data_IF_061186911348
#
_entry.id   IF_061186911348
#
_cell.length_a   1.000
_cell.length_b   1.000
_cell.length_c   1.000
_cell.angle_alpha   90.00
_cell.angle_beta   90.00
_cell.angle_gamma   90.00
#
_symmetry.space_group_name_H-M   'P 1'
#
loop_
_entity.id
_entity.type
_entity.pdbx_description
1 polymer ?
#
# COMPACT_ATOMS: atom_id res chain seq x y z
N UNK A 1 -21.13 -19.54 10.13
CA UNK A 1 -20.20 -21.19 10.41
C UNK A 1 -21.35 -21.90 11.06
N UNK A 2 -22.30 -20.97 11.99
CA UNK A 2 -23.16 -21.10 12.68
C UNK A 2 -24.84 -21.73 12.14
N UNK A 3 -24.93 -21.24 11.33
CA UNK A 3 -25.81 -21.64 9.86
C UNK A 3 -25.17 -22.80 8.68
N UNK A 4 -24.28 -23.15 8.44
CA UNK A 4 -23.54 -23.73 7.73
C UNK A 4 -23.19 -25.55 8.24
N UNK A 5 -22.80 -25.03 9.54
CA UNK A 5 -23.27 -26.90 10.91
C UNK A 5 -24.60 -26.78 10.91
N UNK A 6 -25.54 -26.11 11.50
CA UNK A 6 -27.08 -26.38 11.02
C UNK A 6 -27.53 -27.00 10.26
N UNK A 7 -26.95 -26.63 9.30
CA UNK A 7 -27.67 -27.25 7.39
C UNK A 7 -27.13 -28.60 6.86
N UNK A 8 -25.61 -28.79 7.32
CA UNK A 8 -25.14 -30.10 7.57
C UNK A 8 -25.69 -31.14 8.33
N UNK A 9 -25.85 -30.74 9.07
CA UNK A 9 -26.48 -31.33 10.61
C UNK A 9 -27.97 -32.36 10.22
N UNK A 10 -28.54 -30.99 9.89
CA UNK A 10 -30.23 -31.54 9.42
C UNK A 10 -29.82 -32.23 7.82
N UNK A 11 -29.04 -31.69 6.72
CA UNK A 11 -29.17 -33.15 6.37
C UNK A 11 -28.18 -34.18 6.23
N UNK A 12 -27.55 -34.64 7.55
CA UNK A 12 -26.87 -35.95 7.44
C UNK A 12 -28.02 -36.59 8.46
N UNK A 13 -28.85 -35.83 9.20
CA UNK A 13 -30.00 -36.33 10.06
C UNK A 13 -31.14 -37.03 9.37
N UNK A 14 -31.65 -36.37 7.89
CA UNK A 14 -32.10 -37.09 6.79
C UNK A 14 -31.99 -38.07 6.48
N UNK A 15 -30.47 -38.55 6.46
CA UNK A 15 -29.81 -39.33 5.58
C UNK A 15 -29.41 -40.39 6.45
N UNK A 16 -29.34 -40.47 7.59
CA UNK A 16 -28.88 -41.31 8.96
C UNK A 16 -30.66 -42.07 8.54
N UNK A 17 -31.80 -41.45 8.77
CA UNK A 17 -32.86 -41.91 8.69
C UNK A 17 -33.44 -42.64 7.46
N UNK A 18 -33.06 -42.43 6.37
CA UNK A 18 -33.09 -42.73 5.13
C UNK A 18 -32.07 -43.98 4.52
N UNK A 19 -31.24 -44.27 5.69
CA UNK A 19 -30.22 -45.22 4.93
C UNK A 19 -29.37 -45.69 6.32
N UNK A 20 -29.48 -46.91 6.59
CA UNK A 20 -29.15 -47.42 7.86
C UNK A 20 -27.50 -46.85 7.81
N UNK A 21 -26.94 -46.36 8.05
CA UNK A 21 -25.53 -46.10 8.14
C UNK A 21 -25.33 -45.89 9.44
N UNK A 22 -23.58 -46.29 9.49
CA UNK A 22 -22.94 -46.85 11.08
C UNK A 22 -22.90 -45.44 11.19
N UNK A 23 -23.38 -44.90 12.87
CA UNK A 23 -23.16 -43.72 13.20
C UNK A 23 -21.60 -42.71 13.00
N UNK A 24 -20.90 -43.92 12.89
CA UNK A 24 -19.09 -43.50 13.04
C UNK A 24 -18.89 -42.88 11.23
N UNK A 25 -19.68 -43.56 10.12
CA UNK A 25 -19.44 -43.42 9.39
C UNK A 25 -19.82 -41.76 8.82
N UNK A 26 -20.83 -41.51 9.68
CA UNK A 26 -22.06 -40.46 9.57
C UNK A 26 -20.84 -39.56 10.32
N UNK A 27 -20.27 -39.43 10.98
CA UNK A 27 -19.67 -38.59 11.99
C UNK A 27 -18.75 -37.93 10.83
N UNK A 28 -17.65 -38.92 10.91
CA UNK A 28 -16.64 -38.71 9.91
C UNK A 28 -17.38 -37.77 8.90
N UNK A 29 -17.78 -38.74 8.07
CA UNK A 29 -18.53 -37.23 6.73
C UNK A 29 -18.63 -36.02 7.15
N UNK A 30 -19.52 -36.05 8.32
CA UNK A 30 -19.92 -34.60 9.03
C UNK A 30 -18.49 -34.18 9.25
N UNK A 31 -17.76 -34.61 10.10
CA UNK A 31 -16.20 -33.81 9.88
C UNK A 31 -15.04 -33.33 9.25
N UNK A 32 -15.44 -34.05 8.45
CA UNK A 32 -14.53 -33.76 6.60
C UNK A 32 -14.97 -32.89 5.85
N UNK A 33 -16.60 -32.27 6.08
CA UNK A 33 -16.83 -31.52 5.45
C UNK A 33 -17.03 -30.42 6.45
N UNK A 34 -17.18 -30.26 7.35
CA UNK A 34 -17.20 -28.88 8.08
C UNK A 34 -15.69 -28.75 8.02
N UNK A 35 -14.63 -29.67 8.24
CA UNK A 35 -13.41 -29.17 8.25
C UNK A 35 -12.94 -28.38 7.05
N UNK A 36 -13.56 -29.35 6.10
CA UNK A 36 -13.48 -28.26 4.21
C UNK A 36 -13.74 -27.51 4.35
N UNK A 37 -15.37 -26.65 5.10
CA UNK A 37 -15.71 -25.51 5.03
C UNK A 37 -15.19 -24.55 5.94
N UNK A 38 -14.17 -24.78 7.00
CA UNK A 38 -13.69 -24.55 7.58
C UNK A 38 -12.76 -23.78 7.12
N UNK A 39 -11.96 -24.57 6.21
CA UNK A 39 -10.23 -24.18 5.38
C UNK A 39 -11.04 -23.55 4.54
N UNK A 40 -11.85 -23.63 4.11
CA UNK A 40 -12.49 -22.51 2.54
C UNK A 40 -12.55 -21.53 3.38
N UNK A 41 -14.04 -21.37 4.55
CA UNK A 41 -14.05 -19.98 4.76
C UNK A 41 -12.57 -19.01 5.61
N UNK A 42 -11.98 -19.60 6.20
CA UNK A 42 -10.78 -19.17 6.58
C UNK A 42 -9.92 -18.90 4.99
N UNK A 43 -9.76 -19.81 4.30
CA UNK A 43 -8.93 -19.02 3.13
C UNK A 43 -9.37 -17.77 2.42
N UNK A 44 -10.79 -17.28 2.03
CA UNK A 44 -11.79 -16.43 2.22
C UNK A 44 -11.47 -15.79 2.63
N UNK A 45 -11.41 -15.77 4.23
CA UNK A 45 -11.34 -14.44 5.22
C UNK A 45 -9.82 -14.28 4.69
N UNK A 46 -9.04 -15.10 4.82
CA UNK A 46 -7.50 -14.74 4.66
C UNK A 46 -7.54 -13.69 3.26
N UNK A 47 -8.18 -14.27 2.04
CA UNK A 47 -7.46 -13.65 1.07
C UNK A 47 -8.38 -12.13 0.70
N UNK A 48 -9.11 -12.05 1.73
CA UNK A 48 -9.45 -10.96 2.36
C UNK A 48 -9.16 -9.91 3.45
N UNK A 49 -8.39 -10.24 4.02
CA UNK A 49 -7.55 -9.99 5.21
C UNK A 49 -5.80 -9.24 4.65
N UNK A 50 -5.29 -10.42 3.69
CA UNK A 50 -4.24 -10.05 2.75
C UNK A 50 -4.33 -8.76 1.89
N UNK A 51 -5.91 -7.95 2.37
CA UNK A 51 -5.56 -6.35 1.73
C UNK A 51 -5.73 -5.32 2.93
N UNK A 52 -5.57 -6.03 4.10
CA UNK A 52 -6.31 -5.49 5.51
C UNK A 52 -4.84 -5.26 6.63
N UNK A 53 -3.52 -5.68 6.20
CA UNK A 53 -2.49 -5.43 6.89
C UNK A 53 -2.16 -3.73 6.59
N UNK A 54 -2.24 -2.88 8.04
CA UNK A 54 -2.07 -1.60 8.65
C UNK A 54 -2.40 -0.40 7.69
N UNK A 55 -2.92 0.01 7.92
CA UNK A 55 -3.38 1.58 8.02
C UNK A 55 -4.40 2.12 6.84
N UNK A 56 -5.71 2.27 7.37
CA UNK A 56 -7.06 2.55 6.99
C UNK A 56 -7.41 1.93 5.66
N UNK A 57 -8.78 2.13 5.39
CA UNK A 57 -9.46 2.20 3.98
C UNK A 57 -8.24 3.02 3.10
N UNK A 58 -7.54 2.62 2.38
CA UNK A 58 -7.18 3.15 0.93
C UNK A 58 -8.12 2.16 0.25
N UNK A 59 -9.47 2.23 -0.24
CA UNK A 59 -9.63 1.84 -1.74
C UNK A 59 -8.22 1.91 -2.15
N UNK A 60 -7.94 0.78 -3.17
CA UNK A 60 -6.43 0.43 -3.69
C UNK A 60 -6.61 1.11 -4.87
N UNK A 61 -5.69 2.62 -4.78
CA UNK A 61 -5.57 3.76 -5.52
C UNK A 61 -5.14 3.28 -6.66
N UNK A 62 -5.95 2.65 -7.98
CA UNK A 62 -5.44 2.40 -9.54
C UNK A 62 -4.50 3.10 -9.40
N UNK A 63 -3.01 3.07 -10.08
CA UNK A 63 -2.36 3.98 -10.35
C UNK A 63 -2.85 3.92 -11.87
N UNK A 64 -2.65 5.41 -11.71
CA UNK A 64 -2.93 6.37 -13.48
C UNK A 64 -2.48 5.50 -14.25
N UNK A 65 -2.70 4.76 -15.58
CA UNK A 65 -2.11 4.95 -17.08
C UNK A 65 -1.68 5.30 -17.44
N UNK A 66 -0.61 5.03 -17.89
CA UNK A 66 -0.16 6.31 -18.92
C UNK A 66 -0.34 5.58 -20.41
N UNK A 67 0.36 6.23 -21.55
CA UNK A 67 0.02 5.90 -23.46
C UNK A 67 0.94 4.84 -23.30
N UNK A 68 1.77 4.83 -23.14
CA UNK A 68 2.98 3.55 -22.31
C UNK A 68 2.29 2.43 -22.09
N UNK A 69 2.09 2.22 -20.82
CA UNK A 69 0.87 1.31 -20.50
C UNK A 69 -0.01 0.42 -21.03
N UNK A 70 -0.74 1.26 -21.97
CA UNK A 70 -1.74 1.10 -22.76
C UNK A 70 -1.30 0.24 -24.52
N UNK A 71 0.09 1.25 -24.97
CA UNK A 71 0.67 0.90 -26.02
C UNK A 71 1.18 -0.58 -25.59
N UNK A 72 1.81 -0.92 -24.56
CA UNK A 72 2.56 -2.22 -23.72
C UNK A 72 1.16 -3.53 -24.14
N UNK A 73 0.69 -3.03 -23.29
CA UNK A 73 -0.97 -4.07 -23.23
C UNK A 73 -1.71 -4.47 -24.84
N UNK A 74 -1.87 -3.48 -25.44
CA UNK A 74 -2.07 -3.72 -26.85
C UNK A 74 -1.15 -4.67 -27.36
N UNK A 75 0.45 -3.95 -27.44
CA UNK A 75 0.93 -5.33 -28.17
C UNK A 75 1.83 -6.91 -27.39
N UNK A 76 0.80 -6.83 -26.39
CA UNK A 76 0.90 -7.94 -25.74
C UNK A 76 -0.11 -9.19 -26.54
N UNK A 77 -1.18 -7.89 -26.51
CA UNK A 77 -3.06 -8.71 -26.91
C UNK A 77 -2.33 -9.22 -28.35
N UNK A 78 -1.60 -8.22 -28.84
CA UNK A 78 -1.65 -8.70 -30.28
C UNK A 78 -0.12 -10.04 -30.43
N UNK A 79 0.53 -9.84 -29.99
CA UNK A 79 1.60 -11.03 -29.70
C UNK A 79 0.69 -12.35 -29.53
N UNK A 80 -0.56 -12.42 -28.50
CA UNK A 80 -0.75 -13.83 -28.10
C UNK A 80 -1.50 -13.93 -29.35
N UNK A 81 -2.22 -13.12 -30.08
CA UNK A 81 -3.25 -13.31 -31.34
C UNK A 81 -2.21 -14.52 -31.85
N UNK A 82 -1.02 -13.86 -32.22
CA UNK A 82 -0.23 -14.19 -32.99
C UNK A 82 0.67 -15.63 -32.66
N UNK A 83 0.06 -16.28 -31.60
CA UNK A 83 0.54 -17.33 -31.29
C UNK A 83 1.91 -17.49 -30.25
N UNK A 84 2.00 -15.80 -29.94
CA UNK A 84 3.48 -15.78 -29.18
C UNK A 84 3.59 -16.64 -27.51
N UNK A 85 4.79 -17.41 -28.05
CA UNK A 85 5.06 -17.49 -26.33
C UNK A 85 5.58 -16.74 -25.04
N UNK A 86 4.37 -17.07 -24.09
CA UNK A 86 4.33 -16.43 -22.85
C UNK A 86 5.56 -16.11 -21.86
N UNK A 87 6.58 -17.16 -22.22
CA UNK A 87 7.75 -18.01 -21.83
C UNK A 87 8.97 -16.56 -21.84
N UNK A 88 8.29 -15.57 -23.59
CA UNK A 88 9.22 -14.48 -23.64
C UNK A 88 9.12 -13.27 -23.53
N UNK A 89 8.38 -13.22 -22.42
CA UNK A 89 7.34 -11.65 -21.89
C UNK A 89 8.61 -10.46 -21.40
N UNK A 90 10.17 -10.98 -20.90
CA UNK A 90 10.94 -10.00 -20.55
C UNK A 90 11.29 -9.51 -21.96
N UNK A 91 12.30 -10.58 -23.26
CA UNK A 91 12.27 -10.30 -24.14
C UNK A 91 11.56 -9.41 -25.45
N UNK A 92 9.97 -9.65 -24.94
CA UNK A 92 9.05 -8.85 -26.14
C UNK A 92 9.10 -7.47 -24.97
N UNK A 93 8.85 -7.27 -23.95
CA UNK A 93 9.00 -5.84 -22.83
C UNK A 93 10.05 -4.79 -23.41
N UNK A 94 11.66 -5.80 -23.45
CA UNK A 94 12.58 -4.37 -24.21
C UNK A 94 11.99 -4.46 -25.76
N UNK A 95 11.66 -5.02 -26.65
CA UNK A 95 11.41 -4.73 -28.10
C UNK A 95 10.52 -3.82 -28.45
N UNK A 96 9.12 -3.94 -27.19
CA UNK A 96 8.64 -3.61 -26.93
C UNK A 96 8.52 -1.48 -26.33
N UNK A 97 9.52 -1.54 -25.52
CA UNK A 97 9.75 -0.51 -25.44
C UNK A 97 10.74 0.13 -26.43
N UNK A 98 11.27 -0.24 -26.92
CA UNK A 98 11.94 0.01 -28.24
C UNK A 98 11.22 0.87 -29.44
N UNK A 99 10.36 -0.35 -29.47
CA UNK A 99 9.06 0.61 -30.52
C UNK A 99 8.22 1.39 -30.13
N UNK A 100 8.42 1.52 -29.16
CA UNK A 100 7.65 2.76 -28.38
C UNK A 100 8.40 3.92 -28.63
N UNK A 101 9.59 4.33 -28.52
CA UNK A 101 10.36 5.29 -28.87
C UNK A 101 10.28 5.54 -30.26
N UNK A 102 10.24 4.41 -31.48
CA UNK A 102 10.50 5.06 -32.93
C UNK A 102 9.01 4.95 -33.31
N UNK A 103 7.79 4.81 -33.12
CA UNK A 103 6.36 5.07 -32.90
C UNK A 103 5.97 6.76 -33.51
N UNK A 104 5.36 7.70 -34.50
CA UNK A 104 5.37 8.47 -34.58
C UNK A 104 4.09 9.21 -33.25
N UNK A 105 4.33 10.66 -33.34
CA UNK A 105 3.86 11.55 -31.84
C UNK A 105 2.06 11.50 -32.06
N UNK A 106 1.83 10.97 -33.69
CA UNK A 106 0.35 11.05 -33.75
C UNK A 106 -0.37 9.88 -33.34
N UNK A 107 0.46 8.68 -33.06
CA UNK A 107 0.14 7.03 -33.01
C UNK A 107 0.15 7.07 -31.34
N UNK A 108 1.43 8.02 -31.11
CA UNK A 108 1.37 8.27 -29.22
C UNK A 108 0.38 8.72 -28.48
N UNK A 109 -0.50 9.86 -29.75
CA UNK A 109 -1.41 10.42 -28.88
C UNK A 109 -2.50 9.37 -28.84
N UNK A 110 -3.06 8.76 -29.82
CA UNK A 110 -4.17 7.39 -29.82
C UNK A 110 -3.65 6.95 -28.17
N UNK A 111 -2.42 6.41 -27.82
CA UNK A 111 -2.71 5.36 -26.78
C UNK A 111 -2.83 6.80 -25.58
N UNK A 112 -2.27 7.98 -25.09
CA UNK A 112 -2.64 8.48 -24.12
C UNK A 112 -4.08 9.20 -24.15
N UNK A 113 -4.39 9.15 -25.28
CA UNK A 113 -6.11 9.21 -25.36
C UNK A 113 -6.57 7.94 -24.92
N UNK A 114 -6.49 6.73 -25.24
CA UNK A 114 -6.82 5.74 -24.22
C UNK A 114 -6.70 5.35 -22.95
N UNK A 115 -5.29 6.35 -22.46
CA UNK A 115 -4.80 5.95 -21.39
C UNK A 115 -6.18 6.74 -20.17
N UNK A 116 -6.02 8.34 -20.61
CA UNK A 116 -7.30 9.42 -20.32
C UNK A 116 -8.52 8.63 -19.93
N UNK A 117 -9.49 7.98 -21.30
CA UNK A 117 -10.42 7.41 -21.31
C UNK A 117 -10.57 6.30 -19.70
N UNK A 118 -9.78 5.25 -19.71
CA UNK A 118 -9.81 4.45 -19.34
C UNK A 118 -9.28 5.15 -17.84
N UNK A 119 -8.35 5.78 -17.40
CA UNK A 119 -8.13 6.69 -16.24
C UNK A 119 -9.38 7.42 -15.80
N UNK A 120 -10.25 8.04 -16.73
CA UNK A 120 -11.42 8.82 -16.51
C UNK A 120 -12.28 7.59 -15.73
N UNK A 121 -12.77 6.52 -16.82
CA UNK A 121 -13.88 5.10 -16.32
C UNK A 121 -13.73 4.77 -15.14
N UNK A 122 -12.69 4.24 -14.62
CA UNK A 122 -11.69 3.73 -13.64
C UNK A 122 -11.64 4.83 -12.39
N UNK A 123 -11.90 6.20 -12.66
CA UNK A 123 -11.96 7.31 -11.57
C UNK A 123 -10.27 7.07 -10.59
N UNK A 124 -9.57 6.71 -11.37
CA UNK A 124 -7.84 6.94 -11.04
C UNK A 124 -7.50 8.58 -11.01
N UNK A 125 -7.64 9.18 -9.95
CA UNK A 125 -7.64 10.58 -9.50
C UNK A 125 -6.09 10.41 -8.80
N UNK A 126 -5.02 11.08 -9.52
CA UNK A 126 -3.94 11.24 -8.47
C UNK A 126 -4.14 12.01 -7.64
N UNK A 127 -5.33 11.83 -6.20
CA UNK A 127 -4.87 12.80 -5.25
C UNK A 127 -3.56 13.66 -5.18
N UNK A 128 -3.22 14.74 -5.91
CA UNK A 128 -2.48 15.30 -5.20
C UNK A 128 -2.36 15.47 -3.89
N UNK A 129 -1.63 14.87 -3.18
CA UNK A 129 -1.40 15.07 -1.92
C UNK A 129 -1.91 17.12 -1.78
N UNK A 130 -2.70 17.36 -1.37
CA UNK A 130 -2.69 18.91 -1.20
C UNK A 130 -1.42 19.37 -0.20
N UNK A 131 -0.92 20.38 -0.80
CA UNK A 131 0.34 20.88 -0.31
C UNK A 131 -0.34 21.16 1.14
N UNK A 132 -0.61 19.70 2.40
CA UNK A 132 -0.42 20.26 3.31
C UNK A 132 0.29 21.59 3.53
N UNK A 133 -1.25 22.35 4.66
CA UNK A 133 -0.51 24.01 5.43
C UNK A 133 1.31 23.80 6.46
N UNK A 134 2.31 23.81 6.18
CA UNK A 134 3.23 23.58 7.00
C UNK A 134 2.71 23.56 8.24
N UNK A 135 3.39 22.28 8.80
CA UNK A 135 3.10 21.86 10.19
C UNK A 135 3.90 23.01 10.95
N UNK A 136 3.13 22.70 12.19
CA UNK A 136 3.81 23.45 13.33
C UNK A 136 5.41 23.27 13.78
N UNK A 137 6.02 23.84 13.88
CA UNK A 137 7.26 23.96 14.40
C UNK A 137 7.70 23.13 16.04
N UNK A 138 7.70 21.73 15.94
CA UNK A 138 7.60 21.57 17.83
C UNK A 138 9.06 21.76 18.16
N UNK A 139 9.53 21.67 19.62
CA UNK A 139 10.47 21.45 20.32
C UNK A 139 11.53 20.80 19.96
N UNK A 140 11.12 19.77 19.42
CA UNK A 140 12.12 18.60 18.71
C UNK A 140 13.06 19.11 17.36
N UNK A 141 11.82 19.93 16.80
CA UNK A 141 12.48 20.27 15.37
C UNK A 141 12.98 21.50 15.38
N UNK A 142 13.34 22.27 16.59
CA UNK A 142 14.38 23.64 17.14
C UNK A 142 15.82 22.75 17.72
N UNK A 143 15.18 22.15 18.81
CA UNK A 143 16.59 20.82 18.91
C UNK A 143 17.70 20.20 17.67
N UNK A 144 16.38 19.77 16.73
CA UNK A 144 17.64 19.18 15.77
C UNK A 144 17.92 20.23 15.26
N UNK A 145 17.88 21.25 14.80
CA UNK A 145 18.47 22.28 13.96
C UNK A 145 19.60 22.88 14.55
N UNK A 146 19.20 23.06 16.04
CA UNK A 146 20.52 23.90 16.65
C UNK A 146 21.48 22.48 17.38
N UNK A 147 21.32 21.17 17.06
CA UNK A 147 22.31 20.45 17.91
C UNK A 147 22.64 19.56 16.93
N UNK A 148 22.02 19.27 15.59
CA UNK A 148 22.46 18.25 14.79
C UNK A 148 23.93 18.31 13.98
N UNK A 149 24.11 19.91 13.95
CA UNK A 149 26.24 19.66 13.65
C UNK A 149 26.97 19.35 14.52
N UNK A 150 26.56 19.93 15.56
CA UNK A 150 27.27 19.39 16.78
C UNK A 150 27.52 17.75 17.11
N UNK A 151 26.17 16.96 16.48
CA UNK A 151 25.93 15.04 17.01
C UNK A 151 26.58 14.66 15.33
N UNK A 152 26.60 15.39 14.75
CA UNK A 152 27.34 15.08 13.22
C UNK A 152 28.97 14.79 13.27
N UNK A 153 29.60 16.09 14.11
CA UNK A 153 31.07 16.34 14.64
C UNK A 153 31.05 15.36 15.81
N UNK A 154 30.58 14.21 16.09
CA UNK A 154 30.62 13.95 17.43
C UNK A 154 30.10 12.53 17.01
N UNK A 155 29.47 12.14 15.95
CA UNK A 155 29.23 10.77 15.39
C UNK A 155 30.25 10.96 14.04
N UNK A 156 31.13 11.52 14.15
CA UNK A 156 31.80 11.61 12.67
C UNK A 156 32.62 10.10 11.72
N UNK A 157 32.65 9.07 12.48
CA UNK A 157 32.82 7.66 12.66
C UNK A 157 31.60 6.97 11.57
N UNK A 158 30.38 7.38 11.53
CA UNK A 158 29.33 6.70 10.96
C UNK A 158 28.93 7.22 9.55
N UNK A 159 28.97 8.36 9.37
CA UNK A 159 28.85 8.63 7.74
C UNK A 159 27.80 8.53 7.10
N UNK A 160 27.05 8.53 8.10
CA UNK A 160 25.43 8.40 7.19
C UNK A 160 24.17 8.98 7.71
N UNK A 161 23.25 10.01 7.31
CA UNK A 161 22.26 10.72 7.91
C UNK A 161 21.48 9.69 8.84
N UNK A 162 21.27 8.59 8.52
CA UNK A 162 19.74 7.64 9.46
C UNK A 162 20.57 7.10 10.86
N UNK A 163 22.31 7.16 10.69
CA UNK A 163 22.40 7.01 12.28
C UNK A 163 22.24 8.34 12.81
N UNK A 164 22.77 9.53 12.25
CA UNK A 164 22.93 10.63 13.23
C UNK A 164 21.13 11.11 13.55
N UNK A 165 20.47 10.80 12.71
CA UNK A 165 19.18 10.83 12.77
C UNK A 165 18.62 10.21 14.03
N UNK A 166 19.25 9.10 14.36
CA UNK A 166 19.19 8.21 15.56
C UNK A 166 19.56 8.80 16.75
N UNK A 167 20.67 8.82 16.92
CA UNK A 167 21.57 9.91 17.61
C UNK A 167 20.81 10.51 18.00
N UNK A 168 20.09 12.22 17.19
CA UNK A 168 19.81 12.93 17.75
C UNK A 168 18.19 12.79 18.60
N UNK A 169 17.41 11.38 17.85
CA UNK A 169 16.29 11.39 18.52
C UNK A 169 17.04 10.66 19.80
N UNK A 170 17.66 9.92 19.87
CA UNK A 170 18.30 9.14 21.61
C UNK A 170 18.48 9.98 22.19
N UNK A 171 19.22 11.19 22.12
CA UNK A 171 19.84 12.28 22.79
C UNK A 171 18.42 13.31 23.34
N UNK A 172 17.70 13.96 22.26
CA UNK A 172 16.32 14.45 22.56
C UNK A 172 15.45 13.37 23.84
N UNK A 173 15.37 12.00 24.07
CA UNK A 173 14.42 11.26 24.83
C UNK A 173 15.56 11.15 26.05
N UNK A 174 16.66 11.39 25.95
CA UNK A 174 17.32 11.66 27.50
C UNK A 174 17.40 12.72 28.09
N UNK A 175 17.08 13.80 27.02
CA UNK A 175 16.66 15.26 27.47
C UNK A 175 15.61 15.08 28.93
N UNK A 176 15.97 15.94 30.20
CA UNK A 176 14.66 15.83 31.32
C UNK A 176 13.67 16.33 30.90
N UNK A 177 12.35 16.49 31.34
CA UNK A 177 11.08 17.07 30.87
C UNK A 177 10.79 18.48 30.97
N UNK A 178 11.96 18.65 31.65
CA UNK A 178 12.12 20.56 32.09
C UNK A 178 12.84 20.91 30.99
N UNK A 179 13.52 20.03 30.38
CA UNK A 179 14.55 20.64 29.60
C UNK A 179 13.92 20.90 27.58
N UNK A 180 13.03 19.48 27.73
CA UNK A 180 12.71 19.39 26.83
C UNK A 180 10.55 20.63 26.55
N UNK A 181 10.78 20.96 27.66
CA UNK A 181 9.81 22.11 27.55
C UNK A 181 10.28 23.17 27.30
N UNK A 182 11.57 23.48 27.66
CA UNK A 182 12.48 24.66 27.24
C UNK A 182 12.40 24.90 25.80
N UNK A 183 12.74 23.74 25.27
CA UNK A 183 12.80 23.42 24.04
C UNK A 183 11.40 23.73 23.26
N UNK A 184 10.55 23.21 23.41
CA UNK A 184 8.78 23.51 23.13
C UNK A 184 8.10 25.07 23.17
N UNK A 185 9.11 25.61 24.49
CA UNK A 185 8.90 27.32 24.28
C UNK A 185 9.40 28.03 23.45
N UNK A 186 10.82 27.73 23.14
CA UNK A 186 11.47 28.21 21.86
C UNK A 186 11.18 27.78 20.92
N UNK A 187 10.72 26.93 20.22
CA UNK A 187 9.20 26.43 19.16
C UNK A 187 8.28 27.48 19.29
N UNK A 188 7.34 27.49 20.01
CA UNK A 188 6.66 28.26 20.06
C UNK A 188 6.96 29.96 20.13
N UNK A 189 7.43 30.05 20.43
CA UNK A 189 8.47 31.78 20.05
C UNK A 189 8.40 32.10 18.58
N UNK A 190 9.41 30.97 17.68
CA UNK A 190 9.84 30.78 16.27
C UNK A 190 8.59 30.59 15.82
N UNK A 191 7.62 29.98 16.13
CA UNK A 191 6.54 29.91 15.58
C UNK A 191 5.34 31.53 15.56
N UNK A 192 5.18 31.53 16.68
CA UNK A 192 4.82 33.39 16.88
C UNK A 192 5.26 34.50 15.98
N UNK A 193 6.69 34.46 16.08
CA UNK A 193 7.41 35.28 15.20
C UNK A 193 7.21 35.19 14.03
N UNK A 194 7.13 33.90 13.36
CA UNK A 194 7.15 33.20 11.75
C UNK A 194 5.75 33.69 11.74
N UNK A 195 4.82 33.85 11.81
CA UNK A 195 3.11 34.16 11.90
C UNK A 195 2.87 35.80 12.21
N UNK A 196 3.57 36.50 12.73
CA UNK A 196 3.44 37.87 12.77
C UNK A 196 4.26 38.57 11.82
N UNK A 197 5.39 37.93 11.10
CA UNK A 197 5.81 38.32 9.66
C UNK A 197 4.75 38.37 8.29
N UNK A 198 4.63 36.96 8.73
CA UNK A 198 2.93 37.25 7.39
C UNK A 198 2.40 37.88 6.98
N UNK A 199 1.60 38.50 8.31
CA UNK A 199 0.52 39.34 8.66
C UNK A 199 0.98 40.92 7.95
N UNK A 200 1.89 41.28 7.84
CA UNK A 200 2.34 42.75 7.70
C UNK A 200 2.75 42.93 6.04
N UNK A 201 2.01 41.76 5.10
CA UNK A 201 2.27 42.17 3.61
C UNK A 201 0.90 41.83 2.84
#
# INVERSE_FOLDING_TARGET
>A
MEYCEKGINEGFAKISDRYEMQVTVIDDMKNMILTSVRQYITQINNKNMKHQSAGGESIPIKRKRNGYNCYIQYKFAQSQLEGGNENKSQQLMTSFAQSWADIPIDEKQRFRQMAEDFNRENGTCIKKKGRGGKRRVTGYNVFYRDNIERIIRENKENGKDITTMKAVGQEWRSLGAKTQFEWTQKARLEEELSTSITTDT
#
